data_IF_699133960067
#
_entry.id   IF_699133960067
#
_cell.length_a   1.000
_cell.length_b   1.000
_cell.length_c   1.000
_cell.angle_alpha   90.00
_cell.angle_beta   90.00
_cell.angle_gamma   90.00
#
_symmetry.space_group_name_H-M   'P 1'
#
loop_
_entity.id
_entity.type
_entity.pdbx_description
1 polymer ?
#
# COMPACT_ATOMS: atom_id res chain seq x y z
N UNK A 1 -7.37 -11.17 -5.28
CA UNK A 1 -6.64 -10.88 -6.89
C UNK A 1 -5.08 -10.12 -6.75
N UNK A 2 -4.12 -11.01 -7.95
CA UNK A 2 -2.88 -10.37 -7.82
C UNK A 2 -3.13 -8.90 -7.94
N UNK A 3 -2.04 -8.08 -7.27
CA UNK A 3 -2.19 -6.72 -7.98
C UNK A 3 -1.19 -6.55 -9.02
N UNK A 4 -1.26 -5.55 -9.98
CA UNK A 4 -0.48 -5.74 -11.05
C UNK A 4 0.99 -5.45 -10.68
N UNK A 5 2.38 -5.69 -10.88
CA UNK A 5 3.36 -5.27 -10.72
C UNK A 5 3.23 -4.01 -11.45
N UNK A 6 3.54 -2.47 -10.80
CA UNK A 6 3.80 -1.35 -11.96
C UNK A 6 4.73 -1.48 -12.91
N UNK A 7 4.56 -1.01 -14.24
CA UNK A 7 5.78 -0.62 -15.06
C UNK A 7 7.07 -0.07 -14.54
N UNK A 8 8.49 0.03 -15.13
CA UNK A 8 9.57 1.19 -14.54
C UNK A 8 9.11 2.49 -15.09
N UNK A 9 8.53 2.80 -16.06
CA UNK A 9 7.82 3.93 -16.36
C UNK A 9 6.98 4.49 -15.34
N UNK A 10 6.08 3.93 -14.93
CA UNK A 10 5.01 4.37 -13.89
C UNK A 10 5.65 4.71 -12.72
N UNK A 11 6.97 3.69 -12.39
CA UNK A 11 7.63 3.86 -11.20
C UNK A 11 8.00 5.22 -11.46
N UNK A 12 8.55 5.82 -12.66
CA UNK A 12 9.34 7.17 -12.37
C UNK A 12 8.48 8.03 -12.69
N UNK A 13 7.14 8.14 -12.73
CA UNK A 13 6.33 9.41 -13.08
C UNK A 13 6.11 9.10 -11.36
N UNK A 14 5.66 8.21 -10.85
CA UNK A 14 5.44 8.53 -9.26
C UNK A 14 6.34 8.57 -8.93
N UNK A 15 7.81 8.68 -9.03
CA UNK A 15 8.84 9.30 -7.89
C UNK A 15 9.11 10.20 -7.92
N UNK A 16 8.85 10.79 -9.96
CA UNK A 16 8.53 12.46 -9.82
C UNK A 16 8.14 13.26 -9.31
N UNK A 17 6.57 12.97 -9.54
CA UNK A 17 5.42 13.87 -8.56
C UNK A 17 5.82 13.42 -6.77
N UNK A 18 6.54 12.30 -6.41
CA UNK A 18 7.07 12.46 -5.42
C UNK A 18 8.60 13.73 -5.13
N UNK A 19 8.92 14.08 -5.94
CA UNK A 19 10.12 15.23 -5.88
C UNK A 19 11.28 14.24 -5.62
N UNK A 20 11.41 12.85 -6.32
CA UNK A 20 12.31 12.26 -6.52
C UNK A 20 12.88 11.51 -8.05
N UNK A 21 14.60 11.86 -8.12
CA UNK A 21 14.76 11.53 -9.17
C UNK A 21 15.61 9.84 -9.33
N UNK A 22 14.91 8.82 -9.69
CA UNK A 22 15.75 7.98 -9.68
C UNK A 22 15.79 6.99 -10.68
N UNK A 23 17.36 6.81 -10.90
CA UNK A 23 18.29 6.14 -11.59
C UNK A 23 17.89 4.69 -12.02
N UNK A 24 17.83 4.70 -13.87
CA UNK A 24 16.93 3.90 -14.75
C UNK A 24 17.29 2.61 -13.80
N UNK A 25 18.33 2.23 -13.28
CA UNK A 25 18.42 0.83 -12.93
C UNK A 25 18.22 0.06 -11.61
N UNK A 26 17.48 1.51 -10.77
CA UNK A 26 16.99 1.72 -9.44
C UNK A 26 15.38 1.17 -9.93
N UNK A 27 15.00 1.63 -10.58
CA UNK A 27 13.17 1.94 -11.19
C UNK A 27 12.76 0.08 -11.36
N UNK A 28 13.64 -0.75 -11.65
CA UNK A 28 12.64 -2.42 -11.77
C UNK A 28 12.72 -2.90 -9.97
N UNK A 29 13.87 -2.44 -9.47
CA UNK A 29 13.92 -2.86 -8.07
C UNK A 29 12.68 -2.40 -7.11
N UNK A 30 12.44 -0.84 -7.62
CA UNK A 30 11.33 -0.39 -6.38
C UNK A 30 10.36 -0.41 -7.17
N UNK A 31 9.89 -0.98 -8.78
CA UNK A 31 8.83 -1.73 -8.75
C UNK A 31 8.04 -2.98 -8.41
N UNK A 32 9.42 -3.88 -8.21
CA UNK A 32 9.12 -5.25 -7.27
C UNK A 32 9.05 -5.01 -5.73
N UNK A 33 10.02 -4.07 -5.20
CA UNK A 33 9.47 -3.71 -3.88
C UNK A 33 7.88 -3.35 -3.47
N UNK A 34 7.34 -2.61 -4.73
CA UNK A 34 6.37 -1.76 -4.34
C UNK A 34 5.00 -2.70 -4.76
N UNK A 35 5.20 -3.79 -5.75
CA UNK A 35 4.32 -5.02 -5.87
C UNK A 35 4.26 -5.70 -4.66
N UNK A 36 5.76 -6.20 -4.32
CA UNK A 36 5.03 -6.34 -2.78
C UNK A 36 4.72 -6.02 -1.79
N UNK A 37 4.81 -4.89 -1.29
CA UNK A 37 4.19 -3.72 -0.72
C UNK A 37 2.79 -4.31 -0.38
N UNK A 38 2.22 -3.66 -1.84
CA UNK A 38 0.96 -3.61 -2.42
C UNK A 38 0.16 -4.73 -2.16
N UNK A 39 0.85 -6.35 -2.07
CA UNK A 39 0.61 -7.74 -2.13
C UNK A 39 0.08 -7.91 -0.12
N UNK A 40 1.19 -7.34 0.63
CA UNK A 40 1.01 -7.25 1.86
C UNK A 40 0.39 -6.13 2.40
N UNK A 41 -0.17 -5.39 1.71
CA UNK A 41 -1.78 -4.35 2.30
C UNK A 41 -3.29 -4.96 2.00
N UNK A 42 -2.91 -5.42 0.29
CA UNK A 42 -3.96 -6.21 0.38
C UNK A 42 -4.78 -7.35 1.13
N UNK A 43 -3.53 -7.97 1.76
CA UNK A 43 -3.95 -8.95 2.97
C UNK A 43 -5.34 -8.14 4.06
N UNK A 44 -4.51 -7.23 4.14
CA UNK A 44 -5.50 -6.34 5.06
C UNK A 44 -6.99 -6.11 4.44
N UNK A 45 -7.12 -6.03 3.34
CA UNK A 45 -8.68 -5.74 2.73
C UNK A 45 -9.12 -7.03 3.33
N UNK A 46 -8.75 -7.94 3.33
CA UNK A 46 -9.20 -9.17 3.96
C UNK A 46 -9.88 -9.18 5.34
N UNK A 47 -9.31 -8.36 5.83
CA UNK A 47 -9.82 -8.07 7.51
C UNK A 47 -10.86 -7.46 7.39
N UNK A 48 -12.01 -7.88 7.24
CA UNK A 48 -13.27 -7.16 7.08
C UNK A 48 -13.48 -5.88 8.63
N UNK A 49 -13.81 -4.42 7.71
CA UNK A 49 -14.25 -3.77 8.63
C UNK A 49 -15.68 -3.55 9.53
N UNK A 50 -15.68 -4.78 8.94
CA UNK A 50 -17.80 -5.29 9.88
C UNK A 50 -17.42 -5.53 11.48
N UNK A 51 -16.23 -6.34 11.44
CA UNK A 51 -15.62 -6.06 13.15
C UNK A 51 -15.25 -4.62 13.68
N UNK A 52 -15.38 -3.74 12.85
CA UNK A 52 -15.10 -2.21 13.26
C UNK A 52 -16.66 -1.27 13.66
N UNK A 53 -17.51 -2.22 13.38
CA UNK A 53 -19.13 -1.68 12.90
C UNK A 53 -19.65 -2.23 14.54
N UNK A 54 -19.00 -2.94 14.96
CA UNK A 54 -19.41 -3.98 16.09
C UNK A 54 -18.83 -3.59 17.73
N UNK A 55 -18.15 -2.81 17.52
CA UNK A 55 -17.77 -2.04 18.30
C UNK A 55 -18.09 -1.13 19.25
N UNK A 56 -18.46 -1.76 20.67
CA UNK A 56 -19.21 -0.36 21.05
C UNK A 56 -18.23 0.83 20.93
N UNK A 57 -19.03 2.23 21.07
CA UNK A 57 -18.35 3.48 21.28
C UNK A 57 -17.43 3.63 22.79
N UNK A 58 -16.39 4.41 22.34
CA UNK A 58 -15.94 3.95 23.52
C UNK A 58 -16.02 5.06 24.50
N UNK A 59 -16.59 4.63 25.91
CA UNK A 59 -16.96 4.98 26.93
C UNK A 59 -15.80 4.69 27.77
N UNK A 60 -15.34 6.62 28.60
CA UNK A 60 -14.25 6.60 28.74
C UNK A 60 -14.83 6.95 31.17
N UNK A 61 -15.62 6.47 31.06
CA UNK A 61 -16.30 6.43 32.28
C UNK A 61 -16.12 4.69 32.39
N UNK A 62 -15.70 3.84 32.24
CA UNK A 62 -15.53 2.37 32.13
C UNK A 62 -15.63 2.48 33.76
N UNK A 63 -15.88 1.50 34.27
CA UNK A 63 -16.65 0.90 35.69
C UNK A 63 -16.26 -0.45 35.54
#
# INVERSE_FOLDING_TARGET
MALPTLSPEAVAALALAAGLKLAPDRLEAVAATLAFIRAEIAKLDRLSSADARSAPPFDPDWR
#
